data_IF_632328759282
#
_entry.id   IF_632328759282
#
_cell.length_a   1.000
_cell.length_b   1.000
_cell.length_c   1.000
_cell.angle_alpha   90.00
_cell.angle_beta   90.00
_cell.angle_gamma   90.00
#
_symmetry.space_group_name_H-M   'P 1'
#
loop_
_entity.id
_entity.type
_entity.pdbx_description
1 polymer ?
#
# COMPACT_ATOMS: atom_id res chain seq x y z
N UNK A 1 -22.91 -31.48 -39.64
CA UNK A 1 -21.56 -30.64 -39.10
C UNK A 1 -21.77 -29.43 -38.99
N UNK A 2 -22.44 -29.38 -37.32
CA UNK A 2 -22.26 -28.40 -36.72
C UNK A 2 -21.33 -27.39 -36.84
N UNK A 3 -21.01 -25.95 -35.84
CA UNK A 3 -20.50 -25.16 -35.13
C UNK A 3 -21.01 -24.37 -33.98
N UNK A 4 -21.26 -24.76 -32.88
CA UNK A 4 -21.76 -23.74 -32.10
C UNK A 4 -21.23 -22.92 -31.36
N UNK A 5 -20.59 -22.05 -31.55
CA UNK A 5 -20.16 -21.14 -30.97
C UNK A 5 -20.76 -20.59 -29.74
N UNK A 6 -20.17 -21.21 -28.51
CA UNK A 6 -20.26 -20.56 -27.40
C UNK A 6 -19.72 -19.52 -26.90
N UNK A 7 -19.76 -18.17 -26.71
CA UNK A 7 -19.43 -17.07 -26.77
C UNK A 7 -19.50 -16.99 -24.78
N UNK A 8 -18.00 -17.53 -24.17
CA UNK A 8 -18.63 -17.04 -22.62
C UNK A 8 -19.10 -15.91 -22.59
N UNK A 9 -20.21 -15.65 -21.40
CA UNK A 9 -21.21 -14.49 -20.86
C UNK A 9 -19.54 -14.62 -19.82
N UNK A 10 -19.36 -12.97 -20.30
CA UNK A 10 -18.56 -12.54 -18.87
C UNK A 10 -19.03 -12.42 -17.58
N UNK A 11 -18.21 -13.38 -17.16
CA UNK A 11 -17.90 -13.52 -15.38
C UNK A 11 -18.10 -11.98 -14.99
N UNK A 12 -19.43 -11.74 -14.43
CA UNK A 12 -19.34 -10.35 -13.96
C UNK A 12 -18.35 -10.65 -12.50
N UNK A 13 -17.49 -10.15 -12.32
CA UNK A 13 -16.38 -9.56 -11.55
C UNK A 13 -17.16 -9.80 -10.21
N UNK A 14 -17.31 -10.91 -9.35
CA UNK A 14 -18.24 -10.75 -8.20
C UNK A 14 -17.47 -9.34 -7.34
N UNK A 15 -18.25 -8.23 -7.67
CA UNK A 15 -18.13 -7.09 -6.75
C UNK A 15 -18.03 -7.85 -5.25
N UNK A 16 -16.61 -7.98 -4.71
CA UNK A 16 -16.60 -8.37 -3.27
C UNK A 16 -16.31 -6.28 -2.91
N UNK A 17 -17.70 -6.69 -2.03
CA UNK A 17 -17.90 -5.41 -0.91
C UNK A 17 -16.98 -5.91 0.07
N UNK A 18 -15.87 -6.20 -0.25
CA UNK A 18 -14.99 -6.66 0.75
C UNK A 18 -14.55 -5.42 0.87
N UNK A 19 -14.81 -4.56 2.26
CA UNK A 19 -14.20 -3.71 2.59
C UNK A 19 -12.96 -3.37 2.30
N UNK A 20 -12.19 -3.08 1.73
CA UNK A 20 -10.86 -3.46 1.46
C UNK A 20 -10.16 -2.31 3.03
N UNK A 21 -9.61 -2.65 3.84
CA UNK A 21 -8.47 -2.21 5.19
C UNK A 21 -7.57 -2.03 4.20
N UNK A 22 -7.77 -0.47 3.72
CA UNK A 22 -6.55 0.23 2.71
C UNK A 22 -5.99 0.21 3.81
N UNK A 23 -4.24 0.00 3.74
CA UNK A 23 -3.43 0.22 4.46
C UNK A 23 -2.93 1.49 4.34
N UNK A 24 -2.38 2.11 5.60
CA UNK A 24 -2.61 3.46 5.96
C UNK A 24 -1.15 3.61 6.44
N UNK A 25 -0.22 5.10 5.96
CA UNK A 25 1.30 5.32 6.99
C UNK A 25 0.90 5.21 8.18
N UNK A 26 1.89 4.84 8.37
CA UNK A 26 2.32 4.44 9.74
C UNK A 26 3.67 5.08 10.57
N UNK A 27 3.72 6.65 9.86
CA UNK A 27 5.12 7.38 9.98
C UNK A 27 5.38 7.33 11.42
N UNK A 28 6.52 7.04 12.04
CA UNK A 28 6.62 6.88 13.65
C UNK A 28 6.75 8.93 14.41
N UNK A 29 7.07 9.43 13.42
CA UNK A 29 8.03 10.58 13.45
C UNK A 29 7.16 11.96 13.42
N UNK A 30 5.74 11.85 12.83
CA UNK A 30 4.82 12.49 12.64
C UNK A 30 3.16 12.71 13.45
N UNK A 31 3.30 11.36 14.25
CA UNK A 31 1.74 10.89 15.04
C UNK A 31 1.03 10.03 13.83
N UNK A 32 -0.15 10.55 13.69
CA UNK A 32 -0.88 9.97 13.01
C UNK A 32 -1.50 10.64 11.85
N UNK A 33 -0.78 9.62 10.19
CA UNK A 33 -1.10 10.00 9.15
C UNK A 33 -1.84 8.68 8.49
N UNK A 34 -3.28 9.21 7.92
CA UNK A 34 -4.01 8.06 7.18
C UNK A 34 -4.31 8.13 6.01
N UNK A 35 -2.61 8.85 5.05
CA UNK A 35 -2.82 8.63 3.90
C UNK A 35 -2.25 7.29 3.45
N UNK A 36 -2.99 6.63 2.57
CA UNK A 36 -3.37 5.38 2.13
C UNK A 36 -1.89 5.45 0.63
N UNK A 37 -1.51 6.47 -0.11
CA UNK A 37 -0.37 6.40 -0.84
C UNK A 37 0.77 6.14 -0.67
N UNK A 38 1.12 4.78 -0.15
CA UNK A 38 2.27 4.10 0.36
C UNK A 38 3.26 4.03 -0.79
N UNK A 39 4.50 4.76 -0.35
CA UNK A 39 5.57 4.51 -0.99
C UNK A 39 6.76 3.67 -1.06
N UNK A 40 6.96 3.70 0.43
CA UNK A 40 8.06 2.85 0.86
C UNK A 40 7.64 1.96 2.30
N UNK A 41 8.13 0.86 2.39
CA UNK A 41 8.15 0.48 3.85
C UNK A 41 9.92 0.48 4.70
N UNK A 42 9.59 0.76 5.93
CA UNK A 42 10.75 0.55 6.63
C UNK A 42 11.21 -0.06 7.60
N UNK A 43 12.03 -0.64 8.06
CA UNK A 43 12.45 -1.30 9.24
C UNK A 43 12.40 -0.18 10.45
N UNK A 44 11.38 -0.72 11.64
CA UNK A 44 11.55 0.35 12.72
C UNK A 44 11.42 -0.25 13.73
N UNK A 45 12.25 0.06 14.79
CA UNK A 45 11.69 -1.31 16.30
C UNK A 45 11.61 -2.57 15.96
N UNK A 46 12.13 -3.44 15.43
CA UNK A 46 11.76 -4.30 14.34
C UNK A 46 10.62 -5.10 13.56
N UNK A 47 9.63 -3.91 13.48
CA UNK A 47 8.93 -3.77 12.79
C UNK A 47 8.71 -3.20 11.34
N UNK A 48 7.96 -4.33 10.64
CA UNK A 48 7.95 -3.71 8.53
C UNK A 48 6.75 -2.95 8.88
N UNK A 49 6.93 -1.06 8.74
CA UNK A 49 5.81 0.07 8.90
C UNK A 49 5.67 0.35 7.60
N UNK A 50 4.75 0.69 6.86
CA UNK A 50 4.36 1.56 5.87
C UNK A 50 4.67 2.75 5.65
N UNK A 51 5.76 3.69 5.13
CA UNK A 51 5.50 5.15 5.02
C UNK A 51 4.78 5.88 3.08
N UNK A 52 3.53 6.64 3.52
CA UNK A 52 3.20 7.07 2.19
C UNK A 52 4.73 8.33 1.43
N UNK A 53 3.77 8.44 0.62
CA UNK A 53 4.94 9.35 -0.39
C UNK A 53 5.13 10.57 0.12
N UNK A 54 3.90 11.01 0.67
CA UNK A 54 4.47 12.92 1.51
C UNK A 54 5.38 12.72 2.96
N UNK A 55 5.25 11.69 4.03
CA UNK A 55 6.14 11.26 4.83
C UNK A 55 7.37 10.92 3.89
N UNK A 56 7.69 10.03 3.49
CA UNK A 56 8.62 9.75 2.41
C UNK A 56 9.30 11.50 2.08
N UNK A 57 8.96 12.22 1.40
CA UNK A 57 9.71 12.98 0.82
C UNK A 57 9.73 13.90 2.00
N UNK A 58 9.06 14.16 3.12
CA UNK A 58 9.53 14.92 4.18
C UNK A 58 10.83 14.60 4.86
N UNK A 59 11.25 13.16 5.32
CA UNK A 59 11.93 12.50 5.58
C UNK A 59 13.34 12.54 4.98
N UNK A 60 13.51 12.16 3.57
CA UNK A 60 14.71 11.68 2.39
C UNK A 60 15.58 13.42 2.37
N UNK A 61 14.33 14.72 2.96
CA UNK A 61 15.32 16.03 3.16
C UNK A 61 15.93 16.30 4.09
N UNK A 62 16.13 15.72 5.38
CA UNK A 62 16.56 15.49 6.51
C UNK A 62 18.05 14.84 6.26
N UNK A 63 19.33 15.54 7.36
CA UNK A 63 20.24 14.51 7.54
C UNK A 63 20.17 13.54 8.47
N UNK A 64 19.16 12.39 8.11
CA UNK A 64 19.25 11.72 9.30
C UNK A 64 19.79 10.43 8.84
N UNK A 65 20.44 9.48 9.17
CA UNK A 65 21.65 8.53 8.52
C UNK A 65 21.06 7.09 9.55
N UNK A 66 20.56 6.24 8.57
CA UNK A 66 20.50 4.24 9.38
C UNK A 66 21.70 4.46 10.19
N UNK A 67 21.77 4.37 11.51
CA UNK A 67 22.50 3.57 12.11
C UNK A 67 22.63 2.12 11.68
N UNK A 68 23.25 1.46 11.42
CA UNK A 68 23.60 0.48 11.44
C UNK A 68 24.34 -0.45 12.67
N UNK A 69 23.42 -1.05 13.76
CA UNK A 69 24.15 -1.85 14.76
C UNK A 69 24.95 -2.82 14.37
#
# INVERSE_FOLDING_TARGET
MAKIKNKPKPLRAASANAGSIMETCSNPWNGSCENTDIALYIMYRGERIPLCWECWRKISRKNIEWEAY
#
